data_IF_289519653298
#
_entry.id   IF_289519653298
#
_cell.length_a   1.000
_cell.length_b   1.000
_cell.length_c   1.000
_cell.angle_alpha   90.00
_cell.angle_beta   90.00
_cell.angle_gamma   90.00
#
_symmetry.space_group_name_H-M   'P 1'
#
loop_
_entity.id
_entity.type
_entity.pdbx_description
1 polymer ?
#
# COMPACT_ATOMS: atom_id res chain seq x y z
N UNK A 1 7.43 -12.43 -17.28
CA UNK A 1 8.22 -11.29 -16.78
C UNK A 1 7.39 -11.17 -15.31
N UNK A 2 8.22 -10.66 -14.27
CA UNK A 2 6.78 -10.43 -12.99
C UNK A 2 6.32 -8.87 -12.75
N UNK A 3 4.95 -9.25 -12.20
CA UNK A 3 4.29 -7.99 -12.16
C UNK A 3 4.37 -7.23 -11.00
N UNK A 4 4.46 -5.83 -10.27
CA UNK A 4 4.83 -5.30 -9.62
C UNK A 4 3.68 -4.49 -9.26
N UNK A 5 3.17 -4.92 -8.11
CA UNK A 5 1.98 -3.53 -7.14
C UNK A 5 3.13 -3.46 -6.34
N UNK A 6 2.78 -2.01 -6.18
CA UNK A 6 2.87 -1.41 -4.79
C UNK A 6 1.30 -1.36 -3.79
N UNK A 7 1.73 -1.29 -2.96
CA UNK A 7 0.28 -0.36 -1.87
C UNK A 7 1.13 0.23 -1.04
N UNK A 8 0.21 1.43 -1.46
CA UNK A 8 0.22 2.78 -0.68
C UNK A 8 -0.18 3.22 -0.15
N UNK A 9 -0.52 4.22 0.71
CA UNK A 9 -1.38 4.88 1.84
C UNK A 9 -1.16 5.33 3.18
N UNK A 10 -1.63 6.31 3.80
CA UNK A 10 -1.72 6.12 5.16
C UNK A 10 -0.90 5.01 6.01
N UNK A 11 -0.02 5.62 7.32
CA UNK A 11 -0.28 4.87 8.36
C UNK A 11 -1.21 3.78 8.59
N UNK A 12 -0.89 2.97 9.73
CA UNK A 12 -2.12 1.99 10.15
C UNK A 12 -3.61 1.76 9.29
N UNK A 13 -3.55 2.02 7.95
CA UNK A 13 -4.61 1.96 6.59
C UNK A 13 -4.78 0.22 6.53
N UNK A 14 -3.52 -0.37 7.22
CA UNK A 14 -3.75 -2.01 6.84
C UNK A 14 -2.78 -2.55 5.60
N UNK A 15 -2.21 -1.70 5.20
CA UNK A 15 -0.91 -2.00 3.90
C UNK A 15 -1.04 -3.76 4.01
N UNK A 16 0.29 -3.71 5.31
CA UNK A 16 1.00 -4.85 5.51
C UNK A 16 -0.30 -5.74 5.58
N UNK A 17 -1.25 -6.44 6.26
CA UNK A 17 -2.51 -7.09 6.32
C UNK A 17 -2.86 -7.49 4.77
N UNK A 18 -3.26 -6.46 4.00
CA UNK A 18 -3.43 -6.24 2.28
C UNK A 18 -2.24 -7.33 2.06
N UNK A 19 -1.10 -6.60 1.68
CA UNK A 19 0.22 -7.68 0.98
C UNK A 19 0.00 -9.10 1.81
N UNK A 20 -0.75 -9.26 3.05
CA UNK A 20 -0.66 -10.57 3.44
C UNK A 20 -1.77 -11.42 2.78
N UNK A 21 -2.74 -10.92 2.84
CA UNK A 21 -4.31 -11.38 2.33
C UNK A 21 -4.00 -11.55 0.48
N UNK A 22 -3.50 -10.38 0.06
CA UNK A 22 -3.38 -10.98 -1.61
C UNK A 22 -2.49 -12.39 -1.96
N UNK A 23 -1.69 -12.60 -0.80
CA UNK A 23 -0.43 -13.62 -1.04
C UNK A 23 -1.07 -14.53 -0.40
N UNK A 24 -2.48 -14.86 -0.06
CA UNK A 24 -2.52 -16.18 1.05
C UNK A 24 -2.27 -16.53 2.10
N UNK A 25 -1.45 -15.41 2.93
CA UNK A 25 0.00 -15.34 3.99
C UNK A 25 -1.17 -14.86 5.42
N UNK A 26 -1.43 -15.79 6.37
CA UNK A 26 -1.27 -15.87 7.33
C UNK A 26 -0.39 -14.69 8.25
N UNK A 27 -1.46 -13.37 8.97
CA UNK A 27 -0.56 -12.56 9.36
C UNK A 27 0.72 -12.95 10.94
N UNK A 28 1.15 -12.49 11.20
CA UNK A 28 2.06 -12.73 12.29
C UNK A 28 3.28 -14.35 11.94
N UNK A 29 3.05 -14.72 10.74
CA UNK A 29 4.06 -15.86 10.41
C UNK A 29 5.11 -15.49 9.94
N UNK A 30 6.38 -16.05 9.86
CA UNK A 30 7.90 -15.82 9.62
C UNK A 30 7.71 -15.29 7.96
N UNK A 31 6.87 -15.57 7.20
CA UNK A 31 6.92 -15.09 5.65
C UNK A 31 5.92 -13.77 5.80
N UNK A 32 4.72 -13.29 6.96
CA UNK A 32 4.18 -12.26 6.72
C UNK A 32 4.71 -10.79 6.16
N UNK A 33 4.61 -10.17 5.68
CA UNK A 33 3.94 -8.67 6.18
C UNK A 33 4.10 -8.23 7.89
N UNK A 34 5.34 -7.83 8.29
CA UNK A 34 4.92 -7.24 9.42
C UNK A 34 3.72 -6.74 9.84
N UNK A 35 2.86 -6.69 10.68
CA UNK A 35 1.53 -5.81 10.99
C UNK A 35 1.40 -5.48 12.18
N UNK A 36 1.24 -4.01 12.51
CA UNK A 36 1.24 -2.82 13.26
C UNK A 36 1.10 -1.33 12.95
N UNK A 37 0.67 -0.87 13.75
CA UNK A 37 0.55 0.84 13.93
C UNK A 37 1.59 1.26 13.97
N UNK A 38 2.99 0.99 14.14
CA UNK A 38 3.83 1.78 13.97
C UNK A 38 4.60 1.85 12.72
N UNK A 39 4.99 3.00 12.59
CA UNK A 39 5.75 3.30 11.21
C UNK A 39 7.22 2.99 11.56
N UNK A 40 7.79 1.49 11.76
CA UNK A 40 8.71 1.22 11.94
C UNK A 40 9.77 0.79 10.57
N UNK A 41 9.00 0.69 9.54
CA UNK A 41 9.16 0.37 7.77
C UNK A 41 9.45 1.63 7.09
N UNK A 42 10.97 2.44 7.64
CA UNK A 42 11.50 3.10 6.08
C UNK A 42 11.67 2.83 5.16
N UNK A 43 11.76 1.52 5.01
CA UNK A 43 12.27 0.91 3.28
C UNK A 43 10.94 -0.03 3.57
N UNK A 44 10.77 0.20 1.83
CA UNK A 44 9.47 -0.28 1.06
C UNK A 44 10.03 -2.33 1.11
N UNK A 45 9.26 -2.70 1.45
CA UNK A 45 9.02 -4.46 1.76
C UNK A 45 9.00 -4.85 0.44
N UNK A 46 9.26 -5.94 0.06
CA UNK A 46 9.41 -6.56 -0.80
C UNK A 46 9.23 -8.53 -0.55
N UNK A 47 7.69 -8.19 -1.29
CA UNK A 47 6.88 -9.61 -0.83
C UNK A 47 6.74 -10.29 -2.49
N UNK A 48 7.55 -11.27 -3.07
CA UNK A 48 6.55 -12.46 -3.74
C UNK A 48 5.70 -13.30 -3.65
N UNK A 49 5.09 -13.58 -4.57
CA UNK A 49 3.86 -13.79 -4.17
C UNK A 49 3.97 -15.84 -4.13
N UNK A 50 3.31 -16.54 -3.08
CA UNK A 50 4.02 -17.80 -2.83
C UNK A 50 3.18 -18.91 -3.58
N UNK A 51 2.51 -18.14 -4.64
CA UNK A 51 2.25 -19.33 -5.81
C UNK A 51 3.03 -19.32 -6.83
N UNK A 52 3.71 -20.33 -7.66
CA UNK A 52 4.49 -20.21 -8.64
C UNK A 52 3.44 -19.61 -9.67
N UNK A 53 2.34 -19.91 -10.02
CA UNK A 53 1.49 -19.29 -11.25
C UNK A 53 1.16 -18.07 -11.06
N UNK A 54 1.46 -17.53 -10.30
CA UNK A 54 0.95 -15.80 -9.98
C UNK A 54 2.64 -15.03 -10.34
N UNK A 55 2.99 -14.69 -11.25
CA UNK A 55 3.96 -14.11 -11.39
C UNK A 55 4.12 -12.73 -10.70
N UNK A 56 3.53 -12.04 -9.44
CA UNK A 56 3.38 -11.11 -8.53
C UNK A 56 4.32 -10.77 -7.89
N UNK A 57 4.72 -9.71 -7.61
CA UNK A 57 5.35 -9.28 -6.38
C UNK A 57 4.74 -8.04 -5.58
N UNK A 58 4.27 -8.07 -4.54
CA UNK A 58 4.03 -7.01 -3.63
C UNK A 58 4.48 -6.23 -2.83
N UNK A 59 4.68 -5.28 -2.90
CA UNK A 59 5.12 -4.02 -2.14
C UNK A 59 4.83 -3.60 -1.09
N UNK A 60 5.24 -3.47 -0.06
CA UNK A 60 4.30 -2.79 1.35
C UNK A 60 5.39 -1.02 1.20
N UNK A 61 4.42 -0.01 0.87
CA UNK A 61 5.34 1.13 0.90
C UNK A 61 5.35 1.77 1.97
N UNK A 62 6.18 2.19 3.07
CA UNK A 62 6.16 3.11 3.98
C UNK A 62 4.87 3.79 4.19
N UNK A 63 4.21 4.05 4.87
CA UNK A 63 3.14 4.88 5.42
C UNK A 63 3.52 5.90 4.86
N UNK A 64 2.61 7.23 4.46
CA UNK A 64 2.63 8.72 4.81
C UNK A 64 2.27 9.02 6.15
N UNK A 65 3.65 9.15 6.32
CA UNK A 65 3.29 9.53 8.19
C UNK A 65 2.25 11.37 7.82
N UNK A 66 2.20 12.11 9.00
CA UNK A 66 1.50 13.36 9.31
C UNK A 66 1.60 14.68 8.97
N UNK A 67 3.15 14.53 8.13
CA UNK A 67 4.26 15.48 7.64
C UNK A 67 3.59 16.15 6.42
N UNK A 68 3.36 16.98 6.60
CA UNK A 68 3.27 18.82 5.42
C UNK A 68 4.16 18.27 4.48
N UNK A 69 4.30 17.44 3.72
CA UNK A 69 5.15 17.08 2.48
C UNK A 69 4.53 16.98 1.46
N UNK A 70 4.80 18.29 0.29
CA UNK A 70 4.31 18.25 -0.99
C UNK A 70 4.25 17.49 -1.65
N UNK A 71 2.61 17.26 -2.79
CA UNK A 71 2.29 15.92 -2.76
C UNK A 71 3.16 15.52 -3.42
N UNK A 72 3.93 15.94 -3.96
CA UNK A 72 4.69 15.06 -4.85
C UNK A 72 6.30 14.14 -3.73
N UNK A 73 6.23 14.94 -3.33
CA UNK A 73 7.47 14.24 -2.56
C UNK A 73 7.62 13.22 -2.16
N UNK A 74 6.63 12.79 -1.50
CA UNK A 74 6.12 11.12 -1.29
C UNK A 74 6.40 9.71 -2.16
N UNK A 75 5.94 10.64 -3.67
CA UNK A 75 5.60 9.67 -4.57
C UNK A 75 7.11 9.74 -5.09
N UNK A 76 8.00 10.19 -5.34
CA UNK A 76 9.06 10.37 -5.57
C UNK A 76 10.04 9.35 -4.41
N UNK A 77 9.67 9.96 -3.48
CA UNK A 77 10.58 9.28 -1.94
C UNK A 77 10.68 8.04 -2.19
N UNK A 78 9.24 7.62 -2.22
CA UNK A 78 8.69 5.98 -2.26
C UNK A 78 9.53 5.74 -3.39
N UNK A 79 10.03 5.89 -4.59
CA UNK A 79 10.13 5.30 -5.63
C UNK A 79 8.75 4.99 -6.49
N UNK A 80 7.86 5.48 -6.35
CA UNK A 80 6.41 5.21 -6.86
C UNK A 80 6.23 4.59 -8.51
N UNK A 81 6.73 5.37 -9.17
CA UNK A 81 6.97 5.43 -10.25
C UNK A 81 7.59 4.47 -11.11
N UNK A 82 7.86 3.38 -10.33
CA UNK A 82 8.61 2.38 -11.11
C UNK A 82 7.75 0.95 -11.11
N UNK A 83 6.26 1.02 -10.58
CA UNK A 83 5.98 0.08 -9.91
C UNK A 83 4.73 0.00 -11.50
N UNK A 84 4.45 -2.00 -12.27
CA UNK A 84 3.63 -1.70 -12.89
C UNK A 84 2.21 -1.21 -12.32
N UNK A 85 1.40 -1.77 -11.19
CA UNK A 85 0.86 -1.04 -10.75
C UNK A 85 0.51 -0.33 -9.16
N UNK A 86 -0.30 0.33 -9.09
CA UNK A 86 -0.18 1.32 -7.27
C UNK A 86 -1.96 0.71 -7.00
N UNK A 87 -1.66 0.22 -5.87
CA UNK A 87 -3.33 0.04 -4.57
C UNK A 87 -3.14 1.20 -4.12
N UNK A 88 -3.52 2.32 -3.74
CA UNK A 88 -4.19 3.02 -2.73
C UNK A 88 -4.95 2.72 -2.05
N UNK A 89 -4.55 2.52 -0.57
CA UNK A 89 -5.27 2.06 0.33
C UNK A 89 -5.62 3.35 1.74
N UNK A 90 -6.82 3.55 1.73
CA UNK A 90 -7.41 4.26 2.44
C UNK A 90 -8.57 3.73 3.32
N UNK A 91 -8.35 4.39 5.14
CA UNK A 91 -9.58 3.78 5.84
C UNK A 91 -10.28 4.33 6.07
N UNK A 92 -10.70 5.41 7.45
CA UNK A 92 -12.01 6.47 7.81
C UNK A 92 -11.73 7.12 6.60
N UNK A 93 -10.82 8.26 6.53
CA UNK A 93 -10.89 9.17 5.84
C UNK A 93 -10.02 9.19 4.27
N UNK A 94 -10.39 9.80 3.41
CA UNK A 94 -9.59 10.01 2.30
C UNK A 94 -8.86 11.36 2.25
N UNK A 95 -7.69 11.17 2.28
CA UNK A 95 -6.89 12.43 2.45
C UNK A 95 -5.76 13.35 1.42
N UNK A 96 -5.50 14.11 1.53
CA UNK A 96 -5.12 14.83 0.75
C UNK A 96 -3.97 14.09 0.05
N UNK A 97 -3.29 13.63 1.09
CA UNK A 97 -2.02 12.41 0.24
C UNK A 97 -2.73 11.39 -0.32
N UNK A 98 -3.58 10.68 -0.01
CA UNK A 98 -4.46 9.71 -0.92
C UNK A 98 -4.71 10.52 -2.10
N UNK A 99 -4.61 11.47 -2.51
CA UNK A 99 -5.55 12.40 -4.05
C UNK A 99 -3.76 12.68 -4.31
N UNK A 100 -3.18 13.28 -4.07
CA UNK A 100 -1.79 13.37 -4.07
C UNK A 100 -1.30 12.20 -5.04
N UNK A 101 -1.18 10.94 -4.31
CA UNK A 101 -0.64 9.43 -4.90
C UNK A 101 -1.50 9.15 -6.10
N UNK A 102 -2.66 9.66 -6.11
CA UNK A 102 -3.84 9.50 -7.59
C UNK A 102 -3.54 10.36 -8.24
N UNK A 103 -2.90 11.60 -8.25
CA UNK A 103 -2.78 12.32 -9.15
C UNK A 103 -1.56 12.05 -9.89
N UNK A 104 -0.70 11.83 -9.00
CA UNK A 104 0.34 11.72 -9.92
C UNK A 104 0.82 10.10 -10.09
N UNK A 105 -0.52 9.03 -9.90
CA UNK A 105 -0.55 7.75 -10.88
C UNK A 105 -0.88 8.24 -12.12
N UNK A 106 -2.03 9.26 -12.40
CA UNK A 106 -2.33 10.00 -13.37
C UNK A 106 -1.91 10.21 -14.40
N UNK A 107 -0.80 11.33 -13.95
CA UNK A 107 0.42 12.18 -14.05
C UNK A 107 1.21 11.03 -15.10
N UNK A 108 1.53 9.71 -14.22
CA UNK A 108 2.65 8.69 -15.02
C UNK A 108 1.63 7.91 -15.62
N UNK A 109 0.32 8.09 -15.73
CA UNK A 109 -0.27 6.81 -16.45
C UNK A 109 0.35 5.44 -16.07
N UNK A 110 0.25 5.15 -14.68
CA UNK A 110 0.39 4.15 -13.62
C UNK A 110 -1.03 3.60 -13.78
N UNK A 111 -1.49 2.49 -13.97
CA UNK A 111 -2.39 2.10 -13.39
C UNK A 111 -2.56 1.74 -11.75
N UNK A 112 -4.28 2.43 -11.48
CA UNK A 112 -4.12 2.87 -9.71
C UNK A 112 -5.81 1.83 -9.56
N UNK A 113 -5.68 1.35 -8.90
CA UNK A 113 -6.80 1.15 -7.83
C UNK A 113 -6.94 1.71 -6.80
N UNK A 114 -8.26 1.93 -5.85
CA UNK A 114 -8.62 2.31 -4.84
C UNK A 114 -9.41 1.27 -4.13
N UNK A 115 -8.64 0.90 -2.94
CA UNK A 115 -9.17 0.26 -1.45
C UNK A 115 -9.59 0.97 -0.67
N UNK A 116 -10.69 0.67 0.38
CA UNK A 116 -11.22 0.97 1.79
C UNK A 116 -10.72 0.10 2.22
N UNK A 117 -10.16 -0.04 3.97
CA UNK A 117 -9.66 -0.74 4.40
C UNK A 117 -11.04 -0.48 5.45
N UNK A 118 -11.11 -1.45 6.57
CA UNK A 118 -11.84 -1.22 7.90
C UNK A 118 -13.15 -1.03 7.32
N UNK A 119 -14.09 -1.74 6.26
CA UNK A 119 -15.58 -1.16 6.26
C UNK A 119 -15.96 -1.52 7.16
N UNK A 120 -16.05 -3.02 7.67
CA UNK A 120 -16.36 -3.80 8.99
C UNK A 120 -16.56 -2.66 10.25
N UNK A 121 -15.70 -1.89 10.57
CA UNK A 121 -15.58 -1.37 11.63
C UNK A 121 -16.32 0.13 11.36
N UNK A 122 -16.56 0.79 10.52
CA UNK A 122 -17.57 1.36 10.15
C UNK A 122 -19.49 1.01 10.00
N UNK A 123 -19.24 -0.18 9.67
CA UNK A 123 -20.62 -0.76 9.85
C UNK A 123 -21.06 -0.75 11.28
N UNK A 124 -20.11 -1.55 12.10
CA UNK A 124 -20.15 -1.90 13.41
C UNK A 124 -20.37 -0.45 14.35
N UNK A 125 -20.11 0.94 13.76
CA UNK A 125 -20.37 1.84 14.63
C UNK A 125 -21.20 2.82 13.79
N UNK A 126 -22.21 2.14 13.43
CA UNK A 126 -23.20 2.85 12.86
C UNK A 126 -24.70 2.46 14.18
#
# INVERSE_FOLDING_TARGET
GKFHFAIAGLSGSGKSSLVNAFRGVLNQTAKAAATGITETTMVVGRYPDPNPDKPCIWYDVPGAGTLTIKDWDYFNKQGLYIFDAIIVLFDNRFTATDIAILRNCERWKIPTFIVRSKSDQQIENL
#
